data_IF_858368615996
#
_entry.id   IF_858368615996
#
_cell.length_a   1.000
_cell.length_b   1.000
_cell.length_c   1.000
_cell.angle_alpha   90.00
_cell.angle_beta   90.00
_cell.angle_gamma   90.00
#
_symmetry.space_group_name_H-M   'P 1'
#
loop_
_entity.id
_entity.type
_entity.pdbx_description
1 polymer ?
#
# COMPACT_ATOMS: atom_id res chain seq x y z
N UNK A 1 14.87 -28.82 -30.86
CA UNK A 1 14.01 -28.61 -29.82
C UNK A 1 13.72 -26.87 -30.04
N UNK A 2 12.62 -26.30 -29.99
CA UNK A 2 12.55 -24.83 -29.71
C UNK A 2 12.47 -24.82 -28.25
N UNK A 3 12.69 -24.47 -27.46
CA UNK A 3 12.24 -24.15 -26.01
C UNK A 3 11.39 -23.03 -26.08
N UNK A 4 10.23 -23.55 -25.98
CA UNK A 4 8.70 -22.13 -25.57
C UNK A 4 9.56 -20.95 -24.41
N UNK A 5 9.40 -19.81 -24.62
CA UNK A 5 9.38 -18.74 -24.10
C UNK A 5 8.28 -18.85 -23.22
N UNK A 6 8.20 -18.90 -22.11
CA UNK A 6 6.54 -19.45 -20.85
C UNK A 6 6.24 -17.69 -21.09
N UNK A 7 4.60 -17.98 -21.81
CA UNK A 7 4.24 -16.79 -21.84
C UNK A 7 3.97 -15.91 -20.56
N UNK A 8 4.23 -14.21 -20.55
CA UNK A 8 4.18 -14.26 -18.96
C UNK A 8 2.72 -13.83 -18.77
N UNK A 9 1.76 -14.70 -17.48
CA UNK A 9 0.68 -14.69 -17.53
C UNK A 9 -0.11 -13.05 -17.18
N UNK A 10 -0.40 -12.38 -18.04
CA UNK A 10 -0.88 -11.26 -17.87
C UNK A 10 -1.66 -11.30 -16.54
N UNK A 11 -1.69 -9.94 -15.50
CA UNK A 11 -2.52 -10.19 -14.47
C UNK A 11 -3.92 -9.79 -14.99
N UNK A 12 -4.98 -9.58 -14.24
CA UNK A 12 -6.50 -8.63 -14.58
C UNK A 12 -6.28 -7.55 -13.76
N UNK A 13 -6.71 -6.54 -14.65
CA UNK A 13 -6.45 -5.73 -13.63
C UNK A 13 -8.26 -4.32 -12.81
N UNK A 14 -9.02 -5.93 -12.87
CA UNK A 14 -10.01 -5.97 -12.09
C UNK A 14 -10.62 -7.10 -11.37
N UNK A 15 -11.14 -6.97 -10.53
CA UNK A 15 -11.55 -8.31 -9.49
C UNK A 15 -12.93 -8.62 -9.46
N UNK A 16 -13.21 -9.79 -10.08
CA UNK A 16 -14.54 -10.13 -10.40
C UNK A 16 -15.41 -9.52 -9.65
N UNK A 17 -15.45 -9.82 -8.22
CA UNK A 17 -16.53 -9.29 -7.24
C UNK A 17 -16.11 -8.55 -5.93
N UNK A 18 -16.58 -8.47 -5.14
CA UNK A 18 -16.90 -7.82 -3.55
C UNK A 18 -15.92 -8.73 -3.01
N UNK A 19 -16.59 -10.26 -3.38
CA UNK A 19 -16.07 -11.51 -1.96
C UNK A 19 -14.67 -11.55 -2.25
N UNK A 20 -13.98 -11.59 -3.92
CA UNK A 20 -13.09 -11.88 -4.20
C UNK A 20 -11.99 -10.07 -3.53
N UNK A 21 -12.52 -8.93 -3.41
CA UNK A 21 -12.01 -8.43 -2.91
C UNK A 21 -12.06 -8.53 -1.66
N UNK A 22 -12.27 -9.07 -1.13
CA UNK A 22 -12.77 -8.62 0.92
C UNK A 22 -11.70 -10.08 0.82
N UNK A 23 -11.36 -11.22 0.04
CA UNK A 23 -10.40 -12.38 0.60
C UNK A 23 -8.91 -11.60 -0.02
N UNK A 24 -8.83 -11.03 -0.62
CA UNK A 24 -7.57 -10.08 -1.23
C UNK A 24 -7.10 -9.13 0.46
N UNK A 25 -8.36 -8.39 0.51
CA UNK A 25 -7.87 -7.77 1.61
C UNK A 25 -7.64 -8.37 3.10
N UNK A 26 -8.07 -9.41 3.18
CA UNK A 26 -7.94 -10.88 4.46
C UNK A 26 -6.61 -11.19 4.12
N UNK A 27 -6.28 -11.69 2.92
CA UNK A 27 -4.51 -12.03 3.07
C UNK A 27 -3.60 -11.32 2.91
N UNK A 28 -3.74 -9.90 2.58
CA UNK A 28 -2.70 -8.39 2.80
C UNK A 28 -2.69 -8.41 4.44
N UNK A 29 -3.82 -8.19 5.16
CA UNK A 29 -4.13 -8.09 6.35
C UNK A 29 -3.27 -9.20 7.26
N UNK A 30 -3.48 -10.53 6.67
CA UNK A 30 -2.75 -11.79 7.15
C UNK A 30 -1.22 -11.55 7.45
N UNK A 31 -1.00 -10.84 6.38
CA UNK A 31 0.41 -10.70 6.58
C UNK A 31 0.97 -9.61 7.34
N UNK A 32 0.33 -9.09 8.38
CA UNK A 32 0.75 -7.95 9.20
C UNK A 32 1.71 -7.93 10.06
N UNK A 33 2.62 -7.69 10.57
CA UNK A 33 3.60 -7.48 11.08
C UNK A 33 2.84 -7.81 13.15
N UNK A 34 3.66 -8.51 13.58
CA UNK A 34 2.80 -9.12 15.13
C UNK A 34 1.77 -10.27 15.08
N UNK A 35 1.45 -10.42 13.55
CA UNK A 35 0.69 -11.58 13.58
C UNK A 35 1.35 -13.13 13.30
N UNK A 36 0.91 -14.23 13.72
CA UNK A 36 1.25 -15.53 13.59
C UNK A 36 1.39 -15.86 12.12
N UNK A 37 0.35 -15.24 11.41
CA UNK A 37 0.26 -15.64 9.75
C UNK A 37 1.20 -15.10 8.87
N UNK A 38 1.95 -13.89 9.13
CA UNK A 38 2.78 -13.19 8.66
C UNK A 38 4.31 -14.42 8.38
N UNK A 39 4.59 -13.84 6.82
CA UNK A 39 5.63 -14.36 6.22
C UNK A 39 7.03 -13.47 6.55
N UNK A 40 7.92 -13.85 6.27
CA UNK A 40 8.99 -12.35 6.38
C UNK A 40 9.17 -12.45 4.88
N UNK A 41 9.28 -10.95 4.29
CA UNK A 41 9.45 -10.14 5.62
C UNK A 41 7.54 -9.93 5.24
N UNK A 42 7.24 -9.83 6.75
CA UNK A 42 6.00 -9.37 7.25
C UNK A 42 5.68 -7.43 6.46
N UNK A 43 4.32 -7.04 6.51
CA UNK A 43 3.71 -5.93 6.57
C UNK A 43 3.52 -4.98 7.59
N UNK A 44 4.72 -3.76 7.51
CA UNK A 44 5.03 -3.28 8.32
C UNK A 44 3.85 -2.21 9.00
N UNK A 45 2.24 -2.44 8.69
CA UNK A 45 1.37 -1.52 9.24
C UNK A 45 1.79 -0.86 9.92
N UNK A 46 1.41 -2.03 11.45
CA UNK A 46 1.37 -1.52 12.84
C UNK A 46 2.39 -0.11 12.96
N UNK A 47 3.60 0.48 12.08
CA UNK A 47 4.38 1.45 12.12
C UNK A 47 4.07 2.54 11.10
N UNK A 48 3.35 3.13 11.38
CA UNK A 48 3.10 3.96 9.87
C UNK A 48 3.44 5.08 9.97
N UNK A 49 4.94 5.48 10.62
CA UNK A 49 5.79 6.39 10.89
C UNK A 49 6.11 6.93 9.49
N UNK A 50 7.35 6.03 8.29
CA UNK A 50 7.32 5.63 7.09
C UNK A 50 7.34 4.40 6.83
N UNK A 51 7.85 3.93 5.04
CA UNK A 51 7.42 3.18 4.48
C UNK A 51 6.60 2.87 3.85
N UNK A 52 5.45 3.63 3.42
CA UNK A 52 4.00 3.74 3.06
C UNK A 52 4.56 2.51 1.52
N UNK A 53 5.59 3.32 1.09
CA UNK A 53 5.73 3.04 -0.56
C UNK A 53 6.18 1.69 -0.49
N UNK A 54 6.89 0.57 0.37
CA UNK A 54 7.07 -0.52 0.25
C UNK A 54 6.12 -1.27 0.87
N UNK A 55 5.36 -0.99 1.62
CA UNK A 55 4.20 -1.42 2.22
C UNK A 55 3.05 -1.71 1.15
N UNK A 56 2.96 -0.54 0.39
CA UNK A 56 1.78 -0.84 -0.81
C UNK A 56 2.56 -1.57 -1.77
N UNK A 57 3.76 -1.80 -2.40
CA UNK A 57 4.47 -2.41 -2.82
C UNK A 57 4.41 -4.30 -3.09
N UNK A 58 4.25 -4.02 -1.44
CA UNK A 58 4.14 -5.46 -0.71
C UNK A 58 3.16 -6.02 -0.97
N UNK A 59 1.69 -5.46 -0.78
CA UNK A 59 0.48 -5.59 -0.79
C UNK A 59 -0.49 -5.99 -2.11
N UNK A 60 0.46 -4.71 -3.52
CA UNK A 60 0.55 -4.87 -4.92
C UNK A 60 1.06 -6.80 -4.79
N UNK A 61 2.02 -7.09 -4.29
CA UNK A 61 2.58 -8.44 -4.73
C UNK A 61 1.58 -9.63 -4.37
N UNK A 62 1.12 -8.90 -3.67
CA UNK A 62 0.22 -9.84 -2.23
C UNK A 62 -1.38 -10.42 -3.71
N UNK A 63 -1.57 -9.27 -4.51
CA UNK A 63 -2.81 -9.52 -5.79
C UNK A 63 -1.91 -10.19 -6.89
N UNK A 64 -0.56 -9.44 -6.90
CA UNK A 64 0.11 -10.15 -8.18
C UNK A 64 -0.16 -11.91 -8.28
N UNK A 65 0.31 -12.02 -7.25
CA UNK A 65 0.62 -13.63 -6.79
C UNK A 65 -1.03 -14.32 -7.19
N UNK A 66 -2.37 -13.88 -6.65
CA UNK A 66 -3.53 -14.21 -6.68
C UNK A 66 -4.18 -14.20 -8.30
N UNK A 67 -2.97 -13.50 -9.09
CA UNK A 67 -3.35 -13.38 -10.52
C UNK A 67 -3.91 -11.87 -11.11
N UNK A 68 -4.03 -10.43 -9.98
CA UNK A 68 -4.54 -9.45 -10.38
C UNK A 68 -3.31 -8.29 -9.72
N UNK A 69 -3.85 -7.63 -10.68
CA UNK A 69 -2.46 -5.99 -11.00
C UNK A 69 -3.96 -4.76 -10.64
N UNK A 70 -3.09 -4.07 -9.89
CA UNK A 70 -3.63 -2.86 -8.82
C UNK A 70 -3.10 -1.30 -9.63
N UNK A 71 -3.87 -0.33 -8.93
CA UNK A 71 -3.14 1.01 -9.12
C UNK A 71 -2.66 1.35 -8.13
N UNK A 72 -1.74 2.83 -7.92
CA UNK A 72 -1.41 3.16 -6.72
C UNK A 72 -1.74 4.44 -7.01
N UNK A 73 -2.09 5.21 -5.03
CA UNK A 73 -2.95 6.15 -5.32
C UNK A 73 -2.16 6.88 -4.12
N UNK A 74 -1.10 8.29 -4.69
CA UNK A 74 -0.19 8.85 -3.96
C UNK A 74 -1.27 10.41 -3.76
N UNK A 75 -1.09 10.66 -2.68
CA UNK A 75 -1.34 11.68 -1.84
C UNK A 75 -0.29 12.46 -1.10
N UNK A 76 -0.37 14.08 -1.17
CA UNK A 76 0.51 14.74 -0.77
C UNK A 76 -0.34 15.82 -0.13
N UNK A 77 0.75 16.60 0.23
CA UNK A 77 0.76 17.76 1.18
C UNK A 77 0.61 17.58 2.55
N UNK A 78 0.37 18.36 3.33
CA UNK A 78 0.85 18.37 5.20
C UNK A 78 -0.47 17.52 5.53
N UNK A 79 -0.11 16.06 5.87
CA UNK A 79 -0.70 14.99 5.55
C UNK A 79 -0.64 14.73 7.21
N UNK A 80 -1.10 14.66 8.34
CA UNK A 80 -1.68 13.91 9.67
C UNK A 80 -2.35 12.75 9.92
N UNK A 81 -2.39 11.91 10.31
CA UNK A 81 -2.94 10.73 10.30
C UNK A 81 -3.21 10.33 12.15
N UNK A 82 -4.16 9.14 12.06
CA UNK A 82 -4.17 8.90 13.85
C UNK A 82 -4.18 7.58 13.58
N UNK A 83 -3.61 6.63 14.51
CA UNK A 83 -3.28 5.08 14.67
C UNK A 83 -4.75 5.18 15.36
N UNK A 84 -5.31 6.19 16.15
CA UNK A 84 -6.35 6.17 17.58
C UNK A 84 -5.48 6.05 18.81
N UNK A 85 -4.32 6.23 19.04
CA UNK A 85 -3.57 5.99 20.35
C UNK A 85 -2.70 7.23 19.95
N UNK A 86 -2.11 7.67 18.76
CA UNK A 86 -0.98 8.08 18.39
C UNK A 86 -0.83 8.78 16.61
N UNK A 87 -0.15 10.43 16.40
CA UNK A 87 -0.32 10.99 15.51
C UNK A 87 0.89 11.01 14.93
N UNK A 88 0.89 10.71 13.88
CA UNK A 88 2.11 10.54 12.87
C UNK A 88 1.88 11.39 11.35
N UNK A 89 2.80 12.09 10.92
CA UNK A 89 3.06 13.56 10.05
C UNK A 89 3.96 13.05 8.71
N UNK A 90 2.79 13.20 7.75
CA UNK A 90 3.53 12.93 6.10
C UNK A 90 3.44 14.45 5.58
N UNK A 91 4.54 13.78 4.39
CA UNK A 91 4.31 15.08 3.01
C UNK A 91 3.87 14.13 1.98
N UNK A 92 3.80 12.75 2.14
CA UNK A 92 2.60 12.11 0.98
C UNK A 92 2.44 10.81 1.80
N UNK A 93 1.53 10.15 1.01
CA UNK A 93 1.20 9.23 1.25
C UNK A 93 0.78 7.84 0.20
N UNK A 94 0.52 6.49 0.36
CA UNK A 94 0.11 5.78 -0.80
C UNK A 94 0.10 4.87 -0.50
N UNK A 95 -0.73 4.09 -0.51
CA UNK A 95 -1.59 2.75 -0.82
C UNK A 95 -2.54 2.14 -2.25
N UNK A 96 -2.31 1.01 -1.91
CA UNK A 96 -3.23 0.22 -3.58
C UNK A 96 -4.32 0.74 -3.60
N UNK A 97 -5.00 1.18 -4.60
CA UNK A 97 -6.70 1.05 -5.43
C UNK A 97 -6.90 0.86 -6.40
N UNK A 98 -7.93 -0.15 -5.99
CA UNK A 98 -7.66 -1.74 -6.51
C UNK A 98 -9.71 -1.52 -7.11
N UNK A 99 -9.46 -2.18 -8.57
CA UNK A 99 -10.73 -1.99 -9.80
C UNK A 99 -11.41 -3.45 -8.85
N UNK A 100 -12.75 -3.54 -8.14
CA UNK A 100 -13.53 -4.65 -8.57
C UNK A 100 -14.93 -4.35 -9.09
N UNK A 101 -15.75 -5.36 -9.57
CA UNK A 101 -17.11 -5.06 -10.09
C UNK A 101 -18.13 -5.56 -8.79
N UNK A 102 -18.69 -4.37 -8.52
CA UNK A 102 -20.00 -4.37 -7.73
C UNK A 102 -21.11 -5.36 -8.37
N UNK A 103 -22.05 -5.72 -7.48
CA UNK A 103 -23.12 -6.50 -7.24
C UNK A 103 -23.56 -6.49 -8.65
N UNK A 104 -23.92 -5.25 -9.26
CA UNK A 104 -24.48 -5.01 -10.50
C UNK A 104 -23.36 -4.65 -11.51
N UNK A 105 -22.39 -5.32 -11.54
CA UNK A 105 -21.28 -5.68 -12.38
C UNK A 105 -20.83 -3.98 -12.74
N UNK A 106 -20.74 -3.04 -12.86
CA UNK A 106 -20.14 -1.97 -12.20
C UNK A 106 -19.02 -2.06 -11.66
N UNK A 107 -17.98 -1.31 -13.00
CA UNK A 107 -16.35 -1.09 -11.45
C UNK A 107 -16.67 -0.16 -11.06
N UNK A 108 -15.88 -0.76 -9.47
CA UNK A 108 -15.76 0.59 -8.73
C UNK A 108 -14.23 0.52 -8.15
N UNK A 109 -14.12 1.24 -7.74
CA UNK A 109 -12.32 1.47 -6.69
C UNK A 109 -11.99 1.39 -5.45
N UNK A 110 -11.61 1.01 -4.60
CA UNK A 110 -11.29 0.53 -3.13
C UNK A 110 -10.43 0.96 -2.97
N UNK A 111 -9.52 1.64 -1.83
CA UNK A 111 -8.06 1.63 -1.14
C UNK A 111 -7.97 0.60 -0.40
N UNK A 112 -6.73 -0.66 -0.15
CA UNK A 112 -6.42 -1.35 0.72
C UNK A 112 -5.43 -0.83 1.53
N UNK A 113 -5.99 -0.40 2.59
CA UNK A 113 -4.17 -0.08 3.49
C UNK A 113 -4.62 0.11 4.89
N UNK A 114 -4.37 -1.63 5.36
CA UNK A 114 -4.71 -1.42 7.07
C UNK A 114 -3.30 -0.99 7.98
N UNK A 115 -2.78 -0.18 7.67
CA UNK A 115 -2.04 1.33 8.16
C UNK A 115 -3.19 2.13 8.94
N UNK A 116 -4.33 2.36 7.97
CA UNK A 116 -5.15 3.16 8.62
C UNK A 116 -6.46 2.56 8.37
N UNK A 117 -7.11 1.99 7.64
CA UNK A 117 -8.16 0.81 8.03
C UNK A 117 -8.37 -0.41 8.08
N UNK A 118 -8.03 -1.10 9.64
CA UNK A 118 -7.83 -2.70 9.67
C UNK A 118 -9.16 -3.44 9.31
N UNK A 119 -10.13 -2.99 9.41
CA UNK A 119 -11.34 -3.71 8.72
C UNK A 119 -11.60 -4.24 7.15
N UNK A 120 -11.30 -3.01 6.40
CA UNK A 120 -12.21 -3.70 5.17
C UNK A 120 -11.32 -2.44 3.95
N UNK A 121 -11.35 -2.98 2.48
CA UNK A 121 -11.70 -1.38 1.61
C UNK A 121 -12.28 -0.58 2.18
N UNK A 122 -11.46 0.82 1.98
CA UNK A 122 -12.36 1.68 1.76
C UNK A 122 -12.37 3.10 0.55
N UNK A 123 -13.59 3.69 0.50
CA UNK A 123 -13.46 4.69 -0.68
C UNK A 123 -11.97 5.41 -0.34
N UNK A 124 -11.96 5.81 -1.37
CA UNK A 124 -10.64 6.68 -1.52
C UNK A 124 -10.16 7.94 -1.09
N UNK A 125 -11.78 8.30 -1.08
CA UNK A 125 -12.20 9.85 -0.68
C UNK A 125 -12.06 9.41 1.07
N UNK A 126 -12.54 8.07 1.53
CA UNK A 126 -12.52 8.17 3.06
C UNK A 126 -10.77 7.81 3.20
N UNK A 127 -9.97 7.44 2.75
CA UNK A 127 -8.44 7.42 3.01
C UNK A 127 -8.15 8.57 3.34
N UNK A 128 -8.24 9.61 2.14
CA UNK A 128 -7.87 10.49 1.83
C UNK A 128 -7.56 11.62 3.13
N UNK A 129 -9.15 11.51 3.50
CA UNK A 129 -9.88 12.12 4.72
C UNK A 129 -8.98 11.66 5.97
N UNK A 130 -8.77 10.36 6.13
CA UNK A 130 -7.97 9.74 7.44
C UNK A 130 -6.21 10.00 7.09
N UNK A 131 -5.88 10.76 6.21
CA UNK A 131 -4.57 10.78 6.01
C UNK A 131 -4.66 12.51 6.22
N UNK A 132 -5.46 13.34 6.61
CA UNK A 132 -5.80 14.84 6.82
C UNK A 132 -6.66 14.90 8.21
N UNK A 133 -6.59 13.96 9.15
CA UNK A 133 -7.09 13.90 10.53
C UNK A 133 -6.90 15.09 11.43
N UNK A 134 -7.54 15.98 11.32
CA UNK A 134 -7.46 16.98 12.57
C UNK A 134 -7.19 17.25 14.09
N UNK A 135 -7.77 16.24 14.05
CA UNK A 135 -7.18 16.29 15.55
C UNK A 135 -6.00 15.84 15.68
N UNK A 136 -5.21 15.63 15.08
CA UNK A 136 -4.05 15.69 14.96
C UNK A 136 -2.92 16.87 14.39
N UNK A 137 -3.91 17.90 14.40
CA UNK A 137 -3.03 19.25 14.41
C UNK A 137 -3.47 19.86 12.84
N UNK A 138 -3.05 21.03 12.51
CA UNK A 138 -3.16 21.78 10.95
C UNK A 138 -2.65 20.45 9.89
N UNK A 139 -3.37 20.35 8.65
CA UNK A 139 -3.41 19.41 7.83
C UNK A 139 -4.06 19.92 6.58
N UNK A 140 -3.59 19.49 5.67
CA UNK A 140 -4.57 19.63 4.00
C UNK A 140 -3.31 18.55 2.94
N UNK A 141 -4.72 18.43 2.20
CA UNK A 141 -3.96 17.97 1.10
C UNK A 141 -3.99 18.92 -0.45
N UNK A 142 -2.53 18.87 -1.15
CA UNK A 142 -1.93 19.99 -2.00
C UNK A 142 -2.84 19.10 -3.05
N UNK A 143 -1.97 17.45 -3.17
CA UNK A 143 -2.71 16.91 -4.61
C UNK A 143 -2.80 15.20 -4.49
N UNK A 144 -3.43 14.99 -5.39
CA UNK A 144 -3.23 12.94 -5.42
C UNK A 144 -3.02 12.80 -6.92
N UNK A 145 -2.53 11.63 -7.39
CA UNK A 145 -2.06 11.07 -8.28
C UNK A 145 -2.80 9.80 -8.36
N UNK A 146 -3.10 9.10 -9.27
CA UNK A 146 -3.44 8.01 -9.26
C UNK A 146 -2.20 7.16 -10.34
N UNK A 147 -1.37 6.11 -10.61
CA UNK A 147 -0.14 5.66 -11.67
C UNK A 147 -0.79 3.88 -11.42
N UNK A 148 0.24 3.71 -12.51
CA UNK A 148 0.04 1.86 -12.31
C UNK A 148 1.05 1.18 -11.48
N UNK A 149 0.17 -0.01 -10.89
CA UNK A 149 0.76 -0.51 -9.87
C UNK A 149 2.43 -0.84 -9.64
N UNK A 150 2.92 -0.64 -10.54
CA UNK A 150 4.30 -1.20 -10.43
C UNK A 150 5.11 0.37 -10.15
N UNK A 151 4.56 1.39 -10.11
CA UNK A 151 5.23 2.61 -9.57
C UNK A 151 5.45 2.21 -7.81
N UNK A 152 6.84 2.20 -7.84
CA UNK A 152 7.26 2.12 -6.17
C UNK A 152 6.70 3.37 -5.28
N UNK A 153 7.06 4.60 -6.54
CA UNK A 153 7.76 6.21 -5.69
C UNK A 153 6.89 6.74 -6.87
N UNK A 154 6.21 7.79 -6.54
CA UNK A 154 5.97 9.13 -7.54
C UNK A 154 6.12 10.41 -6.51
N UNK A 155 6.91 11.63 -7.38
CA UNK A 155 7.45 12.31 -7.11
C UNK A 155 6.55 13.50 -6.91
N UNK A 156 5.77 14.75 -6.55
CA UNK A 156 5.01 15.69 -6.97
C UNK A 156 5.45 15.85 -8.25
N UNK A 157 6.61 16.14 -8.99
CA UNK A 157 6.82 16.86 -10.27
C UNK A 157 6.41 15.65 -11.83
N UNK A 158 6.18 14.82 -10.61
CA UNK A 158 5.27 13.14 -11.96
C UNK A 158 6.55 12.25 -12.09
N UNK A 159 7.86 12.35 -11.66
CA UNK A 159 8.90 11.11 -11.98
C UNK A 159 8.80 10.14 -10.87
N UNK A 160 8.77 9.06 -11.38
CA UNK A 160 8.41 7.72 -11.43
C UNK A 160 9.65 6.79 -10.60
N UNK A 161 9.45 6.40 -10.07
CA UNK A 161 11.02 5.05 -9.72
C UNK A 161 9.87 3.92 -9.28
N UNK A 162 10.80 2.99 -9.53
CA UNK A 162 10.60 1.32 -9.53
C UNK A 162 11.15 0.73 -8.93
N UNK A 163 10.56 -0.50 -8.40
CA UNK A 163 11.10 -1.90 -6.98
C UNK A 163 10.70 -2.90 -7.74
N UNK A 164 11.03 -3.17 -9.18
CA UNK A 164 10.20 -4.22 -10.31
C UNK A 164 10.66 -5.70 -9.45
N UNK A 165 11.80 -5.65 -8.67
CA UNK A 165 11.66 -7.24 -8.16
C UNK A 165 12.05 -7.10 -6.36
N UNK A 166 10.78 -6.06 -5.73
CA UNK A 166 11.24 -6.05 -4.36
C UNK A 166 12.62 -5.76 -3.77
N UNK A 167 13.49 -5.62 -4.60
CA UNK A 167 14.67 -5.28 -3.54
C UNK A 167 14.45 -4.56 -2.17
N UNK A 168 14.27 -3.01 -2.85
CA UNK A 168 14.11 -2.06 -1.88
C UNK A 168 12.70 -2.38 -1.11
N UNK A 169 11.96 -2.81 -1.68
CA UNK A 169 10.15 -2.86 -0.79
C UNK A 169 10.86 -4.52 0.59
N UNK A 170 11.65 -5.13 0.07
CA UNK A 170 11.83 -6.36 1.24
C UNK A 170 12.82 -5.71 2.23
N UNK A 171 14.14 -4.87 1.50
CA UNK A 171 14.77 -4.41 2.54
C UNK A 171 14.06 -3.18 3.77
N UNK A 172 13.55 -2.78 3.08
CA UNK A 172 12.58 -1.96 3.88
C UNK A 172 11.73 -1.83 5.02
N UNK A 173 10.84 -3.21 4.49
CA UNK A 173 9.93 -3.98 5.31
C UNK A 173 11.07 -4.61 6.36
N UNK A 174 12.29 -5.31 6.55
CA UNK A 174 13.07 -6.29 7.41
C UNK A 174 13.45 -5.33 8.14
N UNK A 175 14.01 -4.22 7.95
CA UNK A 175 14.16 -2.96 8.71
C UNK A 175 13.63 -2.14 9.81
N UNK A 176 11.97 -2.28 9.24
CA UNK A 176 11.47 -1.76 10.02
C UNK A 176 10.24 -3.19 10.98
N UNK A 177 10.38 -4.51 10.15
CA UNK A 177 9.58 -5.27 11.33
C UNK A 177 9.42 -4.97 12.56
N UNK A 178 10.30 -4.98 13.33
CA UNK A 178 10.30 -4.78 14.99
C UNK A 178 9.33 -3.53 15.41
N UNK A 179 9.01 -2.49 14.81
CA UNK A 179 9.08 -1.34 14.61
C UNK A 179 7.12 -1.24 14.98
N UNK A 180 6.74 -0.22 16.07
CA UNK A 180 5.41 -0.43 16.02
C UNK A 180 4.66 1.45 17.08
N UNK A 181 4.02 1.46 16.45
CA UNK A 181 3.05 3.01 16.61
C UNK A 181 4.10 4.07 16.19
N UNK A 182 4.30 5.37 17.24
CA UNK A 182 4.23 6.24 16.77
C UNK A 182 6.19 7.08 16.78
N UNK A 183 6.73 6.43 17.61
CA UNK A 183 7.59 7.18 18.24
C UNK A 183 8.98 6.63 18.22
N UNK A 184 8.94 5.55 16.99
CA UNK A 184 10.33 4.41 17.03
C UNK A 184 11.28 5.41 16.01
N UNK A 185 12.34 5.64 16.88
CA UNK A 185 13.13 6.38 16.01
C UNK A 185 13.04 5.32 14.33
N UNK A 186 13.10 5.71 12.72
CA UNK A 186 13.30 5.46 11.72
C UNK A 186 14.35 4.90 11.59
N UNK A 187 15.20 3.87 11.51
CA UNK A 187 16.22 3.44 10.86
C UNK A 187 16.42 3.70 9.93
N UNK A 188 17.74 4.10 8.88
CA UNK A 188 18.04 4.70 7.82
C UNK A 188 18.09 3.69 6.79
N UNK A 189 17.34 3.92 5.88
CA UNK A 189 17.36 2.60 4.74
C UNK A 189 17.66 3.15 3.51
N UNK A 190 19.06 3.79 3.72
CA UNK A 190 19.53 4.08 2.49
C UNK A 190 20.43 3.27 2.03
N UNK A 191 20.98 1.77 2.50
CA UNK A 191 21.69 0.87 2.06
C UNK A 191 20.70 -0.45 1.52
N UNK A 192 19.08 0.26 1.32
CA UNK A 192 18.54 -0.63 0.28
C UNK A 192 18.58 -0.46 -1.17
N UNK A 193 18.93 -1.43 -1.59
CA UNK A 193 19.13 -1.15 -3.42
C UNK A 193 17.62 -1.18 -4.01
N UNK A 194 17.69 -1.26 -4.86
CA UNK A 194 16.56 -1.67 -5.80
C UNK A 194 17.17 -3.06 -7.02
#
# INVERSE_FOLDING_TARGET
>A
MKTDAGTSKKLASVIPDLATLNSLFTQIKNQSCGTSTASSPCITFRFPVDGCYARAHKMRQILNNAGYECEKQFVYGNLRASTGTCCVSWVYHVAILVSFKNASGVVEKRIIDPSLNSTGPITDTAWRAACTNSTCGSTSVSSYANTAGNVYYRNPAGSLLYDNNLVNTNCTLTAFSALSGCFASVPSTAHCGF
#
